data_IF_656962885004
#
_entry.id   IF_656962885004
#
_cell.length_a   1.000
_cell.length_b   1.000
_cell.length_c   1.000
_cell.angle_alpha   90.00
_cell.angle_beta   90.00
_cell.angle_gamma   90.00
#
_symmetry.space_group_name_H-M   'P 1'
#
loop_
_entity.id
_entity.type
_entity.pdbx_description
1 polymer ?
#
# COMPACT_ATOMS: atom_id res chain seq x y z
N UNK A 1 40.59 -58.33 -6.13
CA UNK A 1 41.22 -58.22 -7.08
C UNK A 1 40.35 -57.40 -8.15
N UNK A 2 40.88 -56.04 -8.50
CA UNK A 2 41.50 -56.04 -10.33
C UNK A 2 40.36 -55.63 -10.97
N UNK A 3 39.84 -54.64 -11.09
CA UNK A 3 40.70 -53.41 -12.34
C UNK A 3 40.40 -53.96 -13.66
N UNK A 4 39.72 -53.00 -14.53
CA UNK A 4 40.47 -52.51 -16.13
C UNK A 4 39.01 -52.55 -16.64
N UNK A 5 38.54 -51.59 -17.28
CA UNK A 5 38.63 -50.73 -18.41
C UNK A 5 37.27 -49.91 -18.24
N UNK A 6 38.15 -48.74 -18.24
CA UNK A 6 37.01 -47.76 -19.22
C UNK A 6 37.88 -46.22 -19.55
N UNK A 7 39.31 -46.29 -20.08
CA UNK A 7 39.70 -45.52 -20.94
C UNK A 7 39.65 -44.87 -22.29
N UNK A 8 38.17 -45.99 -22.79
CA UNK A 8 37.27 -45.55 -23.74
C UNK A 8 36.66 -44.13 -23.90
N UNK A 9 36.15 -44.00 -22.88
CA UNK A 9 35.13 -43.45 -22.62
C UNK A 9 34.98 -41.85 -22.67
N UNK A 10 36.55 -41.21 -21.95
CA UNK A 10 37.49 -39.81 -21.37
C UNK A 10 37.48 -39.05 -23.01
N UNK A 11 38.01 -40.17 -23.80
CA UNK A 11 38.65 -39.18 -24.71
C UNK A 11 37.38 -38.47 -25.93
N UNK A 12 36.32 -39.24 -25.74
CA UNK A 12 35.03 -38.97 -26.84
C UNK A 12 34.53 -37.50 -25.91
N UNK A 13 34.23 -37.03 -24.57
CA UNK A 13 34.18 -35.84 -24.29
C UNK A 13 34.36 -34.93 -24.02
N UNK A 14 35.85 -34.81 -23.82
CA UNK A 14 36.64 -33.76 -24.24
C UNK A 14 36.54 -33.38 -26.01
N UNK A 15 36.17 -34.39 -26.78
CA UNK A 15 36.29 -33.51 -28.23
C UNK A 15 35.22 -33.19 -28.44
N UNK A 16 34.06 -33.38 -28.16
CA UNK A 16 32.63 -32.58 -28.11
C UNK A 16 32.50 -31.40 -27.17
N UNK A 17 33.20 -31.00 -26.76
CA UNK A 17 33.31 -29.92 -25.33
C UNK A 17 34.27 -28.51 -26.47
N UNK A 18 35.23 -29.23 -27.41
CA UNK A 18 35.92 -28.36 -28.19
C UNK A 18 35.39 -27.52 -29.26
N UNK A 19 34.24 -28.48 -29.81
CA UNK A 19 33.29 -27.92 -31.11
C UNK A 19 32.22 -27.24 -30.48
N UNK A 20 31.84 -27.69 -29.35
CA UNK A 20 30.66 -26.31 -29.24
C UNK A 20 31.57 -25.06 -28.65
N UNK A 21 32.15 -24.92 -27.99
CA UNK A 21 33.10 -23.77 -27.52
C UNK A 21 33.65 -22.96 -28.38
N UNK A 22 33.71 -23.25 -30.02
CA UNK A 22 34.39 -23.30 -31.11
C UNK A 22 33.15 -22.55 -31.89
N UNK A 23 31.68 -23.31 -31.70
CA UNK A 23 30.57 -22.78 -32.67
C UNK A 23 29.78 -21.21 -32.01
N UNK A 24 30.19 -21.32 -30.33
CA UNK A 24 29.63 -20.14 -29.26
C UNK A 24 30.53 -18.84 -30.12
N UNK A 25 31.98 -19.41 -30.04
CA UNK A 25 32.52 -18.05 -30.25
C UNK A 25 32.77 -17.44 -31.67
N UNK A 26 31.96 -18.54 -32.94
CA UNK A 26 31.51 -18.01 -34.04
C UNK A 26 30.62 -17.02 -33.62
N UNK A 27 29.35 -17.55 -33.13
CA UNK A 27 28.41 -16.68 -32.79
C UNK A 27 28.43 -15.60 -31.72
N UNK A 28 29.52 -15.67 -31.28
CA UNK A 28 29.64 -13.89 -30.19
C UNK A 28 30.48 -13.47 -31.72
N UNK A 29 30.92 -13.74 -32.42
CA UNK A 29 32.24 -12.84 -33.24
C UNK A 29 30.96 -12.21 -34.32
N UNK A 30 30.13 -13.20 -35.26
CA UNK A 30 29.00 -12.53 -35.77
C UNK A 30 28.42 -11.19 -35.28
N UNK A 31 27.56 -11.61 -33.85
CA UNK A 31 27.40 -10.76 -33.27
C UNK A 31 28.28 -9.38 -32.72
N UNK A 32 29.23 -9.39 -32.31
CA UNK A 32 30.39 -8.06 -32.34
C UNK A 32 30.25 -7.33 -33.63
N UNK A 33 30.82 -7.96 -34.64
CA UNK A 33 31.22 -6.75 -35.75
C UNK A 33 29.95 -6.78 -37.12
N UNK A 34 28.83 -6.44 -36.37
CA UNK A 34 27.57 -6.16 -37.25
C UNK A 34 26.80 -4.40 -36.63
N UNK A 35 27.87 -4.25 -35.71
CA UNK A 35 27.70 -2.64 -35.73
C UNK A 35 29.28 -1.46 -35.41
N UNK A 36 29.26 -1.25 -36.78
CA UNK A 36 30.79 -0.29 -37.11
C UNK A 36 29.63 0.95 -37.19
N UNK A 37 30.16 2.08 -37.02
CA UNK A 37 30.16 3.51 -37.15
C UNK A 37 28.74 4.12 -37.15
N UNK A 38 28.81 5.25 -36.08
CA UNK A 38 29.65 6.49 -36.03
C UNK A 38 30.03 7.01 -35.09
N UNK A 39 31.63 7.22 -34.49
CA UNK A 39 31.90 8.21 -33.49
C UNK A 39 31.31 9.73 -33.87
N UNK A 40 31.12 10.48 -32.98
CA UNK A 40 31.57 11.93 -33.38
C UNK A 40 31.57 12.17 -31.91
N UNK A 41 33.47 12.65 -32.44
CA UNK A 41 33.73 13.58 -30.41
C UNK A 41 33.01 14.70 -30.75
N UNK A 42 32.76 15.28 -29.30
CA UNK A 42 32.22 16.20 -29.12
C UNK A 42 33.14 16.97 -28.00
N UNK A 43 34.00 17.61 -27.79
CA UNK A 43 35.11 18.66 -26.96
C UNK A 43 34.21 19.31 -26.03
N UNK A 44 34.87 19.60 -24.65
CA UNK A 44 34.41 20.68 -23.90
C UNK A 44 34.71 21.62 -24.17
N UNK A 45 33.42 22.76 -24.20
CA UNK A 45 33.54 24.59 -24.23
C UNK A 45 32.42 25.04 -24.29
N UNK A 46 32.26 25.95 -23.86
CA UNK A 46 31.36 27.29 -24.34
C UNK A 46 30.17 27.06 -24.38
N UNK A 47 29.24 27.76 -23.97
CA UNK A 47 28.21 28.75 -23.85
C UNK A 47 27.14 28.88 -24.97
N UNK A 48 25.99 29.17 -24.17
CA UNK A 48 24.58 30.42 -24.81
C UNK A 48 23.74 29.92 -26.17
N UNK A 49 22.59 29.66 -25.73
CA UNK A 49 21.56 30.13 -26.37
C UNK A 49 21.29 29.17 -27.50
N UNK A 50 19.49 29.14 -27.52
CA UNK A 50 18.75 29.11 -28.94
C UNK A 50 18.79 27.89 -29.12
N UNK A 51 17.35 27.21 -28.67
CA UNK A 51 16.30 27.06 -30.30
C UNK A 51 15.06 27.22 -29.73
N UNK A 52 14.47 28.34 -30.06
CA UNK A 52 12.78 28.16 -30.18
C UNK A 52 11.99 27.28 -30.38
N UNK A 53 10.50 27.54 -29.89
CA UNK A 53 9.08 26.54 -30.15
C UNK A 53 8.43 27.17 -30.81
N UNK A 54 7.85 27.80 -31.67
CA UNK A 54 6.65 28.10 -32.47
C UNK A 54 5.58 28.17 -31.25
N UNK A 55 4.83 29.56 -31.68
CA UNK A 55 3.37 30.13 -31.28
C UNK A 55 2.73 29.54 -32.32
N UNK A 56 1.19 28.78 -31.75
CA UNK A 56 0.14 29.04 -32.45
C UNK A 56 -0.96 29.56 -31.45
N UNK A 57 -1.06 31.01 -32.64
CA UNK A 57 -1.94 31.67 -32.81
C UNK A 57 -3.60 31.32 -32.11
N UNK A 58 -4.11 31.52 -31.13
CA UNK A 58 -5.75 31.61 -31.50
C UNK A 58 -6.34 32.65 -31.02
N UNK A 59 -6.53 33.57 -31.84
CA UNK A 59 -7.38 34.92 -31.23
C UNK A 59 -8.88 34.50 -30.72
N UNK A 60 -9.28 34.74 -29.49
CA UNK A 60 -10.11 34.78 -28.96
C UNK A 60 -10.68 35.31 -27.19
N UNK A 61 -11.40 36.61 -27.40
CA UNK A 61 -11.26 37.92 -26.30
C UNK A 61 -12.59 36.95 -25.35
N UNK A 62 -12.21 36.23 -24.17
CA UNK A 62 -13.64 36.22 -23.47
C UNK A 62 -12.51 36.42 -22.24
N UNK A 63 -13.65 36.81 -21.14
CA UNK A 63 -13.87 37.92 -20.08
C UNK A 63 -13.52 37.13 -18.78
N UNK A 64 -12.74 37.78 -18.12
CA UNK A 64 -12.85 37.32 -16.58
C UNK A 64 -14.20 37.21 -15.59
N UNK A 65 -14.37 36.12 -15.94
CA UNK A 65 -15.62 35.21 -14.77
C UNK A 65 -15.93 33.75 -14.99
N UNK A 66 -16.13 33.16 -14.37
CA UNK A 66 -16.32 31.76 -14.03
C UNK A 66 -15.19 30.58 -14.99
N UNK A 67 -13.39 30.24 -13.94
CA UNK A 67 -13.21 28.87 -14.51
C UNK A 67 -12.56 27.97 -13.69
N UNK A 68 -13.35 28.32 -11.94
CA UNK A 68 -13.21 27.46 -10.93
C UNK A 68 -13.89 25.95 -10.54
N UNK A 69 -13.80 25.11 -11.63
CA UNK A 69 -13.83 23.50 -11.58
C UNK A 69 -13.02 23.25 -12.73
N UNK A 70 -12.06 22.11 -12.41
CA UNK A 70 -12.05 20.56 -13.09
C UNK A 70 -10.79 21.07 -14.30
N UNK A 71 -9.34 21.28 -13.09
CA UNK A 71 -8.11 21.18 -13.59
C UNK A 71 -7.03 19.81 -12.94
N UNK A 72 -7.46 18.78 -12.52
CA UNK A 72 -6.42 17.89 -12.80
C UNK A 72 -5.52 17.10 -13.43
N UNK A 73 -4.13 18.15 -13.73
CA UNK A 73 -3.05 17.73 -14.80
C UNK A 73 -2.44 16.60 -13.81
N UNK A 74 -2.48 15.43 -14.29
CA UNK A 74 -1.32 14.10 -13.81
C UNK A 74 -0.79 14.03 -15.08
N UNK A 75 0.53 14.71 -15.00
CA UNK A 75 1.72 14.67 -15.54
C UNK A 75 2.61 13.40 -15.36
N UNK A 76 2.79 11.90 -15.96
CA UNK A 76 3.57 11.32 -15.54
C UNK A 76 3.89 10.43 -16.83
N UNK A 77 4.99 10.78 -16.96
CA UNK A 77 6.36 10.09 -17.81
C UNK A 77 6.10 8.58 -17.40
N UNK A 78 5.38 7.73 -18.37
CA UNK A 78 6.31 6.53 -18.25
C UNK A 78 7.32 5.68 -18.80
N UNK A 79 7.93 6.69 -19.32
CA UNK A 79 9.65 5.95 -19.62
C UNK A 79 10.49 5.10 -18.58
N UNK A 80 10.29 6.35 -17.21
CA UNK A 80 11.02 6.65 -16.18
C UNK A 80 10.99 4.93 -15.10
N UNK A 81 9.35 4.81 -15.54
CA UNK A 81 9.27 3.45 -14.65
C UNK A 81 9.52 1.94 -15.39
N UNK A 82 10.21 2.30 -16.56
CA UNK A 82 10.43 1.65 -17.66
C UNK A 82 11.99 0.78 -16.98
N UNK A 83 12.74 1.63 -16.62
CA UNK A 83 13.91 1.15 -16.12
C UNK A 83 14.33 0.48 -14.95
N UNK A 84 13.15 0.55 -14.06
CA UNK A 84 13.06 0.30 -12.33
C UNK A 84 12.48 -1.26 -12.29
N UNK A 85 11.84 -1.77 -13.02
CA UNK A 85 10.73 -2.98 -12.81
C UNK A 85 11.27 -4.13 -13.81
N UNK A 86 12.07 -3.52 -14.71
CA UNK A 86 13.25 -4.64 -15.77
C UNK A 86 14.09 -5.32 -15.08
N UNK A 87 14.40 -5.12 -13.44
CA UNK A 87 15.68 -5.65 -13.35
C UNK A 87 15.53 -6.70 -11.99
N UNK A 88 14.28 -7.45 -12.18
CA UNK A 88 13.77 -8.50 -10.76
C UNK A 88 13.32 -9.86 -11.13
N UNK A 89 13.16 -10.09 -12.41
CA UNK A 89 12.62 -11.91 -12.72
C UNK A 89 13.25 -12.93 -13.15
N UNK A 90 13.91 -13.73 -12.35
CA UNK A 90 13.71 -15.00 -12.49
C UNK A 90 13.73 -16.11 -11.48
N UNK A 91 13.35 -17.23 -11.94
CA UNK A 91 12.50 -18.52 -11.20
C UNK A 91 12.76 -18.57 -9.77
N UNK A 92 12.34 -20.28 -9.18
CA UNK A 92 11.54 -20.91 -9.37
C UNK A 92 10.09 -21.58 -8.21
N UNK A 93 9.95 -22.53 -7.80
CA UNK A 93 8.04 -22.33 -7.72
C UNK A 93 7.93 -23.65 -6.29
N UNK A 94 6.88 -23.24 -6.23
CA UNK A 94 6.16 -23.87 -4.85
C UNK A 94 5.90 -23.16 -3.78
N UNK A 95 5.13 -22.88 -2.96
CA UNK A 95 3.93 -23.06 -2.30
C UNK A 95 3.04 -21.95 -1.23
N UNK A 96 1.72 -22.00 -1.46
CA UNK A 96 0.82 -21.40 -0.85
C UNK A 96 1.22 -20.17 0.40
N UNK A 97 1.60 -19.32 -0.08
CA UNK A 97 2.14 -17.94 1.20
C UNK A 97 1.77 -16.96 0.74
N UNK A 98 0.94 -15.92 1.96
CA UNK A 98 0.60 -14.15 1.44
C UNK A 98 2.24 -13.55 1.49
N UNK A 99 2.00 -12.73 0.68
CA UNK A 99 2.68 -11.69 0.60
C UNK A 99 3.00 -10.01 -0.10
N UNK A 100 3.16 -9.45 1.05
CA UNK A 100 3.78 -7.73 1.56
C UNK A 100 4.45 -7.05 1.26
N UNK A 101 5.68 -7.61 1.74
CA UNK A 101 6.90 -6.55 2.21
C UNK A 101 8.25 -7.68 0.85
N UNK A 102 9.09 -7.26 0.32
CA UNK A 102 9.52 -7.39 -0.59
C UNK A 102 10.77 -8.11 0.79
N UNK A 103 11.25 -9.69 0.80
CA UNK A 103 11.63 -10.43 1.92
C UNK A 103 13.23 -11.00 1.61
N UNK A 104 13.71 -10.45 0.68
CA UNK A 104 15.44 -10.73 0.33
C UNK A 104 16.06 -10.16 1.59
N UNK A 105 16.74 -11.08 2.14
CA UNK A 105 17.06 -10.62 3.76
C UNK A 105 18.36 -9.25 3.20
N UNK A 106 19.22 -9.26 1.91
CA UNK A 106 19.70 -8.49 1.45
C UNK A 106 18.82 -7.16 0.94
N UNK A 107 17.63 -7.28 1.17
CA UNK A 107 17.03 -5.29 1.22
C UNK A 107 16.66 -4.45 2.45
N UNK A 108 16.92 -5.59 3.74
CA UNK A 108 16.89 -4.94 4.86
C UNK A 108 17.62 -3.60 5.08
N UNK A 109 16.87 -2.76 5.89
CA UNK A 109 18.02 -1.49 6.55
C UNK A 109 18.47 -2.11 7.89
N UNK A 110 19.91 -1.70 7.97
CA UNK A 110 20.50 -1.45 9.42
C UNK A 110 19.93 -0.01 9.97
N UNK A 111 19.71 -0.33 11.63
CA UNK A 111 19.49 1.04 12.10
C UNK A 111 20.69 1.56 12.85
N UNK A 112 20.29 2.85 12.95
CA UNK A 112 19.68 3.74 12.75
C UNK A 112 19.72 4.12 11.09
N UNK A 113 18.67 4.25 10.18
CA UNK A 113 18.78 4.64 8.81
C UNK A 113 19.27 6.05 8.52
N UNK A 114 20.27 6.45 8.24
CA UNK A 114 20.99 7.88 8.04
C UNK A 114 20.25 8.33 7.07
N UNK A 115 19.52 9.46 7.17
CA UNK A 115 18.57 10.19 6.13
C UNK A 115 19.39 11.41 5.72
N UNK A 116 18.91 11.60 4.77
CA UNK A 116 19.63 13.45 3.92
C UNK A 116 17.55 14.09 3.54
N UNK A 117 18.44 15.61 3.11
CA UNK A 117 16.91 16.34 2.78
C UNK A 117 17.51 17.22 1.50
N UNK A 118 17.43 17.02 0.32
CA UNK A 118 18.12 18.04 -0.35
C UNK A 118 17.45 19.53 0.13
N UNK A 119 18.39 20.75 0.29
CA UNK A 119 18.70 22.06 0.86
C UNK A 119 17.90 22.39 0.05
N UNK A 120 16.48 23.27 0.73
CA UNK A 120 16.20 24.02 -0.53
C UNK A 120 14.97 24.32 -0.67
N UNK A 121 14.49 22.80 -0.87
CA UNK A 121 13.87 22.22 -1.84
C UNK A 121 12.60 21.37 -1.04
N UNK A 122 12.65 21.12 0.42
CA UNK A 122 11.51 20.71 1.01
C UNK A 122 11.27 21.52 2.50
N UNK A 123 10.20 21.31 2.30
CA UNK A 123 9.74 21.72 4.16
C UNK A 123 9.91 20.25 5.40
N UNK A 124 11.56 20.18 5.49
CA UNK A 124 11.87 19.22 6.43
C UNK A 124 11.28 18.99 7.64
N UNK A 125 10.46 20.21 8.34
CA UNK A 125 9.86 20.00 9.30
C UNK A 125 8.32 18.55 8.77
N UNK A 126 8.40 18.73 7.62
CA UNK A 126 7.08 17.81 7.33
C UNK A 126 7.72 16.29 7.17
N UNK A 127 9.16 16.12 6.13
CA UNK A 127 9.88 15.06 6.66
C UNK A 127 10.12 14.14 7.82
N UNK A 128 10.64 15.01 8.91
CA UNK A 128 11.40 14.73 10.27
C UNK A 128 10.03 14.12 10.75
N UNK A 129 8.64 14.79 11.07
CA UNK A 129 7.29 14.48 11.38
C UNK A 129 6.66 13.09 10.89
N UNK A 130 7.48 12.60 9.23
CA UNK A 130 6.90 11.38 9.22
C UNK A 130 7.99 10.16 9.41
N UNK A 131 9.21 10.59 9.61
CA UNK A 131 9.91 9.67 9.85
C UNK A 131 9.78 9.31 11.89
N UNK A 132 9.66 10.53 12.18
CA UNK A 132 9.24 9.94 13.46
C UNK A 132 7.53 9.62 13.56
N UNK A 133 6.65 9.89 13.21
CA UNK A 133 5.65 8.90 13.15
C UNK A 133 6.03 7.31 12.73
N UNK A 134 6.84 7.49 11.95
CA UNK A 134 7.16 5.29 11.81
C UNK A 134 8.15 4.78 12.82
N UNK A 135 8.60 5.72 13.84
CA UNK A 135 9.99 5.87 14.81
C UNK A 135 8.89 5.12 15.87
N UNK A 136 7.70 5.93 15.91
CA UNK A 136 6.53 5.69 17.44
C UNK A 136 5.73 4.58 17.15
N UNK A 137 5.85 3.89 15.61
CA UNK A 137 4.89 2.78 15.29
C UNK A 137 5.79 1.42 15.05
N UNK A 138 6.94 1.76 15.09
CA UNK A 138 7.82 0.75 14.77
C UNK A 138 9.28 0.77 15.41
N UNK A 139 10.38 -0.27 15.49
CA UNK A 139 11.53 -0.17 16.27
C UNK A 139 12.75 0.36 14.93
N UNK A 140 11.99 0.92 13.79
CA UNK A 140 12.87 1.68 12.71
C UNK A 140 13.42 2.98 13.35
N UNK A 141 14.57 2.95 13.04
CA UNK A 141 15.42 4.50 12.92
C UNK A 141 16.08 5.51 12.38
N UNK A 142 15.68 6.50 12.03
CA UNK A 142 16.42 7.39 11.63
C UNK A 142 17.16 8.28 12.36
N UNK A 143 18.10 9.14 11.59
CA UNK A 143 19.86 9.54 12.12
C UNK A 143 19.57 10.93 10.53
N UNK A 144 19.80 11.96 11.10
CA UNK A 144 19.88 13.24 9.79
C UNK A 144 21.19 12.84 9.75
N UNK A 145 21.73 13.10 8.29
CA UNK A 145 22.81 12.90 8.38
C UNK A 145 24.05 14.51 8.69
N UNK A 146 24.99 14.07 9.33
CA UNK A 146 25.71 15.48 9.98
C UNK A 146 26.98 15.65 9.14
N UNK A 147 27.34 16.30 8.66
CA UNK A 147 28.00 16.69 7.45
C UNK A 147 29.83 16.80 7.60
N UNK A 148 29.88 16.36 8.90
CA UNK A 148 31.16 15.77 9.65
C UNK A 148 31.08 14.00 9.39
N UNK A 149 29.97 13.50 9.10
CA UNK A 149 30.40 11.95 9.20
C UNK A 149 29.93 11.44 7.87
N UNK A 150 31.40 11.37 7.35
CA UNK A 150 31.09 10.15 5.75
C UNK A 150 30.97 9.11 6.01
N UNK A 151 29.51 7.99 6.50
CA UNK A 151 29.61 6.84 6.62
C UNK A 151 29.51 6.29 5.04
N UNK A 152 30.31 4.87 5.19
CA UNK A 152 30.24 3.75 4.35
C UNK A 152 28.62 3.63 3.91
N UNK A 153 27.61 3.57 4.75
CA UNK A 153 26.14 3.43 4.78
C UNK A 153 25.67 3.67 3.64
N UNK A 154 25.26 3.11 3.13
CA UNK A 154 23.77 3.52 2.01
C UNK A 154 22.95 4.52 3.11
N UNK A 155 22.75 5.91 1.87
CA UNK A 155 22.23 7.16 2.52
C UNK A 155 20.89 7.33 2.46
N UNK A 156 19.53 7.24 2.85
CA UNK A 156 18.06 7.61 2.03
C UNK A 156 18.58 9.10 2.02
N UNK A 157 18.11 9.28 0.69
CA UNK A 157 18.06 10.58 0.23
C UNK A 157 16.78 11.40 -0.34
N UNK A 158 16.08 12.19 0.46
CA UNK A 158 14.82 12.80 0.00
C UNK A 158 15.29 13.94 -1.40
N UNK A 159 14.90 13.77 -2.69
CA UNK A 159 14.89 14.22 -3.52
C UNK A 159 14.06 15.33 -4.30
N UNK A 160 14.18 16.61 -5.08
CA UNK A 160 13.31 17.00 -5.98
C UNK A 160 13.40 16.09 -7.05
N UNK A 161 12.08 15.51 -7.56
CA UNK A 161 11.84 14.34 -8.79
C UNK A 161 10.92 15.25 -9.60
N UNK A 162 11.20 14.52 -10.64
CA UNK A 162 9.92 14.56 -11.55
C UNK A 162 8.93 13.81 -11.36
N UNK A 163 8.85 12.61 -10.91
CA UNK A 163 7.86 12.03 -10.29
C UNK A 163 8.06 11.38 -9.21
N UNK A 164 6.98 10.72 -8.48
CA UNK A 164 6.89 10.71 -7.10
C UNK A 164 7.45 8.88 -6.79
N UNK A 165 8.89 8.23 -6.52
CA UNK A 165 9.35 6.98 -6.59
C UNK A 165 9.94 6.88 -5.98
N UNK A 166 9.86 5.85 -5.10
CA UNK A 166 11.14 4.96 -4.30
C UNK A 166 11.51 3.48 -4.76
N UNK A 167 12.62 3.25 -4.32
CA UNK A 167 12.92 1.90 -4.69
C UNK A 167 12.19 0.86 -3.64
N UNK A 168 11.71 -0.44 -3.61
CA UNK A 168 11.33 -1.30 -2.93
C UNK A 168 12.69 -1.73 -2.13
N UNK A 169 12.67 -1.23 -0.20
CA UNK A 169 13.67 -1.87 0.18
C UNK A 169 15.22 -1.06 -0.01
N UNK A 170 16.31 -1.55 1.23
CA UNK A 170 17.51 -1.19 0.92
C UNK A 170 18.07 -1.54 -0.47
N UNK A 171 18.77 -0.59 -1.33
CA UNK A 171 19.89 -0.99 -2.46
C UNK A 171 21.28 -1.05 -1.96
N UNK A 172 21.54 -2.07 -1.87
CA UNK A 172 23.41 -2.38 -1.01
C UNK A 172 24.36 -1.58 -2.37
N UNK A 173 24.21 -1.57 -3.56
CA UNK A 173 24.98 -1.15 -4.87
C UNK A 173 24.86 0.36 -4.30
N UNK A 174 24.46 1.32 -3.88
CA UNK A 174 24.19 2.57 -3.55
C UNK A 174 25.08 2.96 -2.74
N UNK A 175 25.69 3.68 -2.71
CA UNK A 175 25.96 5.19 -1.81
C UNK A 175 24.90 5.92 -1.38
N UNK A 176 24.01 6.13 -1.89
CA UNK A 176 22.96 7.15 -1.83
C UNK A 176 22.00 6.16 -2.50
N UNK A 177 20.55 6.20 -1.82
CA UNK A 177 19.36 6.04 -1.95
C UNK A 177 18.45 6.67 -2.42
N UNK A 178 17.81 7.69 -3.90
CA UNK A 178 16.74 7.99 -3.74
C UNK A 178 15.23 7.63 -3.37
N UNK A 179 14.99 9.01 -2.38
CA UNK A 179 13.55 8.93 -2.45
C UNK A 179 12.88 10.02 -3.31
N UNK A 180 12.63 10.11 -4.10
CA UNK A 180 12.47 10.91 -5.41
C UNK A 180 10.91 11.62 -5.03
N UNK A 181 10.43 13.22 -4.78
CA UNK A 181 9.16 14.17 -5.04
C UNK A 181 9.06 14.80 -5.63
N UNK A 182 8.01 15.12 -6.09
CA UNK A 182 7.71 16.41 -6.68
C UNK A 182 7.24 17.62 -5.70
N UNK A 183 6.95 18.14 -6.56
CA UNK A 183 6.51 19.30 -5.74
C UNK A 183 4.99 19.36 -5.38
N UNK A 184 4.01 18.64 -5.87
CA UNK A 184 2.65 18.23 -5.31
C UNK A 184 3.22 16.76 -4.36
N UNK A 185 4.10 16.19 -4.61
CA UNK A 185 4.02 14.95 -3.50
C UNK A 185 4.83 15.77 -1.93
N UNK A 186 5.00 16.69 -1.98
CA UNK A 186 5.40 17.55 -0.53
C UNK A 186 4.26 17.57 0.69
N UNK A 187 3.56 16.43 0.70
CA UNK A 187 2.48 16.23 1.45
C UNK A 187 2.76 14.74 2.48
N UNK A 188 1.84 14.52 3.76
CA UNK A 188 2.19 13.73 4.48
C UNK A 188 2.04 12.30 3.92
N UNK A 189 1.13 11.84 3.39
CA UNK A 189 0.11 10.99 2.21
C UNK A 189 1.37 10.73 1.25
N UNK A 190 2.29 11.25 0.80
CA UNK A 190 2.90 10.67 -0.14
C UNK A 190 4.34 10.54 0.29
N UNK A 191 4.95 11.54 0.92
CA UNK A 191 6.06 11.29 1.70
C UNK A 191 5.88 9.78 2.66
N UNK A 192 5.33 9.62 3.25
CA UNK A 192 4.95 8.25 4.01
C UNK A 192 4.94 6.99 3.01
N UNK A 193 4.36 7.17 1.51
CA UNK A 193 3.80 6.27 1.16
C UNK A 193 5.52 5.93 0.10
N UNK A 194 6.24 6.49 -0.38
CA UNK A 194 7.32 6.81 -0.61
C UNK A 194 8.33 6.00 0.10
N UNK A 195 8.55 6.16 1.63
CA UNK A 195 9.08 6.36 2.37
C UNK A 195 8.79 4.85 2.83
N UNK A 196 8.10 4.22 3.08
CA UNK A 196 7.02 2.62 2.77
C UNK A 196 7.88 1.82 2.15
N UNK A 197 7.75 2.58 0.44
CA UNK A 197 8.94 1.38 -0.23
C UNK A 197 9.93 1.62 -0.12
N UNK A 198 11.05 2.73 0.37
CA UNK A 198 12.12 2.44 0.72
C UNK A 198 12.03 1.62 1.80
N UNK A 199 11.71 1.38 2.65
CA UNK A 199 11.28 0.16 3.93
C UNK A 199 11.05 -1.34 3.29
N UNK A 200 10.93 -1.30 2.42
CA UNK A 200 10.34 -2.70 1.72
C UNK A 200 8.59 -3.05 1.16
N UNK A 201 7.70 -2.02 1.78
CA UNK A 201 6.64 -2.27 1.51
C UNK A 201 6.09 -2.42 -0.38
N UNK A 202 5.76 -3.21 -0.72
CA UNK A 202 5.49 -2.90 -2.02
C UNK A 202 3.87 -1.80 -2.05
N UNK A 203 3.29 -2.30 -3.50
CA UNK A 203 1.66 -1.99 -3.23
C UNK A 203 0.60 -2.97 -3.17
N UNK A 204 -0.35 -2.64 -2.58
CA UNK A 204 -1.05 -3.30 -1.96
C UNK A 204 -1.92 -4.23 -3.37
N UNK A 205 -2.23 -3.25 -4.36
CA UNK A 205 -2.60 -3.97 -5.61
C UNK A 205 -1.54 -5.23 -6.39
N UNK A 206 -0.78 -4.83 -6.10
CA UNK A 206 0.42 -5.85 -6.30
C UNK A 206 0.93 -6.78 -5.84
N UNK A 207 0.24 -7.29 -4.74
CA UNK A 207 0.40 -8.66 -3.90
C UNK A 207 -0.47 -9.65 -4.84
N UNK A 208 0.36 -10.90 -4.77
CA UNK A 208 0.14 -12.00 -5.41
C UNK A 208 -1.33 -12.76 -5.20
N UNK A 209 -1.72 -11.86 -3.97
CA UNK A 209 -3.20 -12.54 -3.60
C UNK A 209 -3.78 -11.80 -3.71
N UNK A 210 -3.52 -10.97 -4.88
CA UNK A 210 -4.69 -9.74 -4.69
C UNK A 210 -6.19 -10.03 -5.84
N UNK A 211 -6.00 -11.10 -6.75
CA UNK A 211 -7.30 -10.80 -7.25
C UNK A 211 -8.02 -12.10 -6.90
N UNK A 212 -8.39 -12.01 -5.24
CA UNK A 212 -9.22 -12.55 -4.20
C UNK A 212 -10.10 -11.16 -3.93
N UNK A 213 -9.24 -10.28 -3.78
CA UNK A 213 -10.10 -9.18 -3.27
C UNK A 213 -10.34 -8.11 -4.55
N UNK A 214 -9.75 -7.51 -5.22
CA UNK A 214 -10.07 -6.35 -6.45
C UNK A 214 -9.51 -7.31 -7.75
N UNK A 215 -10.51 -6.28 -8.67
CA UNK A 215 -10.14 -6.84 -10.31
C UNK A 215 -9.97 -5.52 -10.77
N UNK A 216 -8.80 -5.88 -11.99
CA UNK A 216 -8.37 -4.85 -12.29
C UNK A 216 -9.05 -5.07 -13.77
N UNK A 217 -9.58 -3.85 -14.24
CA UNK A 217 -10.05 -3.42 -15.47
C UNK A 217 -9.09 -2.77 -16.33
N UNK A 218 -7.98 -3.66 -17.41
CA UNK A 218 -7.37 -3.37 -17.98
C UNK A 218 -7.68 -2.43 -19.15
N UNK A 219 -9.05 -3.05 -19.67
CA UNK A 219 -9.62 -1.86 -20.83
C UNK A 219 -10.15 -0.20 -20.58
N UNK A 220 -9.77 0.19 -19.08
CA UNK A 220 -10.38 1.26 -18.34
C UNK A 220 -8.60 1.72 -18.35
N UNK A 221 -7.34 1.57 -18.50
CA UNK A 221 -6.57 1.79 -18.53
C UNK A 221 -5.81 2.03 -19.55
N UNK A 222 -4.99 3.70 -18.88
CA UNK A 222 -3.99 4.45 -20.21
C UNK A 222 -3.23 3.09 -20.95
N UNK A 223 -2.95 3.87 -22.20
CA UNK A 223 -2.00 2.48 -23.33
C UNK A 223 -0.83 2.91 -22.64
N UNK A 224 0.17 1.90 -22.44
CA UNK A 224 1.75 1.86 -21.54
C UNK A 224 1.55 1.72 -20.39
N UNK A 225 0.35 2.22 -19.35
CA UNK A 225 0.50 1.65 -17.68
C UNK A 225 0.35 0.38 -17.39
N UNK A 226 -0.30 -0.63 -18.31
CA UNK A 226 -0.44 -1.91 -18.20
C UNK A 226 0.40 -2.42 -16.81
N UNK A 227 1.56 -2.30 -17.36
CA UNK A 227 2.38 -2.72 -16.16
C UNK A 227 2.39 -2.52 -14.78
N UNK A 228 2.21 -1.23 -14.45
CA UNK A 228 2.08 -1.16 -13.13
C UNK A 228 0.96 -1.91 -12.18
N UNK A 229 0.29 -2.56 -12.82
CA UNK A 229 -0.64 -3.29 -12.39
C UNK A 229 0.09 -4.85 -12.21
N UNK A 230 0.77 -5.36 -12.67
CA UNK A 230 1.58 -6.44 -12.67
C UNK A 230 1.74 -6.90 -11.45
N UNK A 231 1.28 -8.12 -11.04
CA UNK A 231 1.40 -8.62 -9.71
C UNK A 231 2.83 -8.99 -9.42
N UNK A 232 3.95 -8.73 -8.34
CA UNK A 232 4.73 -8.90 -7.91
C UNK A 232 4.76 -10.46 -7.21
N UNK A 233 6.11 -11.49 -7.85
CA UNK A 233 6.04 -12.69 -7.90
C UNK A 233 5.95 -12.75 -5.93
N UNK A 234 5.23 -14.03 -5.78
CA UNK A 234 5.63 -14.86 -4.79
C UNK A 234 7.02 -14.96 -4.10
N UNK A 235 7.73 -14.92 -5.16
CA UNK A 235 9.29 -16.08 -4.74
C UNK A 235 10.02 -14.54 -4.00
N UNK A 236 9.74 -13.78 -4.40
CA UNK A 236 10.73 -12.47 -3.63
C UNK A 236 9.58 -11.54 -2.64
N UNK A 237 8.57 -11.72 -1.95
CA UNK A 237 7.84 -10.94 -1.13
C UNK A 237 7.29 -11.88 0.19
N UNK A 238 6.96 -11.57 1.08
CA UNK A 238 6.20 -12.13 2.13
C UNK A 238 5.25 -11.25 2.86
N UNK A 239 3.74 -11.41 3.26
CA UNK A 239 2.96 -11.03 4.06
C UNK A 239 2.99 -11.04 5.61
N UNK A 240 3.92 -11.72 5.92
CA UNK A 240 3.91 -11.92 7.17
C UNK A 240 2.34 -12.79 7.92
N UNK A 241 1.58 -13.14 6.89
CA UNK A 241 0.31 -13.35 7.44
C UNK A 241 -0.50 -12.61 7.76
N UNK A 242 0.34 -10.77 7.12
CA UNK A 242 -0.92 -9.98 7.10
C UNK A 242 -1.92 -9.58 5.99
N UNK A 243 -3.17 -9.84 6.20
CA UNK A 243 -4.29 -9.77 5.22
C UNK A 243 -4.55 -9.09 4.72
N UNK A 244 -5.06 -9.25 3.15
CA UNK A 244 -5.38 -7.74 1.97
C UNK A 244 -6.42 -6.28 3.00
N UNK A 245 -5.10 -5.53 2.49
CA UNK A 245 -5.64 -4.15 3.62
C UNK A 245 -6.51 -3.19 2.25
N UNK A 246 -7.77 -3.02 1.81
CA UNK A 246 -7.89 -2.18 0.82
C UNK A 246 -8.03 -0.52 1.09
N UNK A 247 -7.64 -0.21 2.99
CA UNK A 247 -7.26 0.39 2.78
C UNK A 247 -5.44 1.46 3.67
N UNK A 248 -5.10 0.66 2.82
CA UNK A 248 -3.55 0.98 2.95
C UNK A 248 -3.21 1.83 2.51
N UNK A 249 -2.25 2.42 2.91
CA UNK A 249 -1.46 3.89 2.10
C UNK A 249 -1.14 3.36 0.88
N UNK A 250 -0.34 1.94 0.97
CA UNK A 250 -0.17 1.61 -0.05
C UNK A 250 -0.51 0.99 -1.38
N UNK A 251 -2.16 0.97 -1.35
CA UNK A 251 -3.42 0.46 -2.21
C UNK A 251 -3.35 1.80 -3.60
N UNK A 252 -3.86 1.42 -4.30
CA UNK A 252 -4.08 2.38 -5.91
C UNK A 252 -5.47 2.91 -5.40
N UNK A 253 -5.83 4.12 -5.70
CA UNK A 253 -7.35 4.71 -5.77
C UNK A 253 -7.70 3.88 -7.30
N UNK A 254 -9.13 3.84 -7.27
CA UNK A 254 -9.81 2.68 -8.26
C UNK A 254 -9.63 3.75 -9.40
N UNK A 255 -9.55 4.57 -9.62
CA UNK A 255 -9.25 5.43 -10.88
C UNK A 255 -7.59 5.37 -11.05
N UNK A 256 -6.89 5.14 -10.58
CA UNK A 256 -5.61 5.54 -10.90
C UNK A 256 -4.84 4.93 -12.46
N UNK A 257 -4.42 5.70 -13.04
CA UNK A 257 -4.34 5.23 -14.88
C UNK A 257 -5.42 4.90 -15.43
N UNK A 258 -6.52 5.71 -15.45
CA UNK A 258 -8.03 5.80 -16.11
C UNK A 258 -7.56 6.18 -16.97
N UNK A 259 -8.15 5.53 -18.20
CA UNK A 259 -8.20 6.61 -19.34
C UNK A 259 -9.47 7.16 -19.65
N UNK A 260 -10.51 6.91 -19.19
CA UNK A 260 -11.95 7.17 -19.08
C UNK A 260 -12.80 7.65 -18.12
N UNK A 261 -11.93 8.00 -17.10
CA UNK A 261 -12.69 8.11 -15.62
C UNK A 261 -13.35 6.99 -15.13
N UNK A 262 -12.93 5.84 -15.29
CA UNK A 262 -13.90 4.24 -14.88
C UNK A 262 -12.82 3.91 -14.03
N UNK A 263 -13.40 2.84 -13.18
CA UNK A 263 -12.23 2.33 -12.37
C UNK A 263 -11.28 1.40 -12.95
N UNK A 264 -10.21 1.67 -12.82
CA UNK A 264 -9.24 0.59 -12.81
C UNK A 264 -8.99 -0.79 -12.12
N UNK A 265 -8.79 -0.26 -11.06
CA UNK A 265 -9.44 -1.17 -9.84
C UNK A 265 -10.73 -1.33 -9.27
N UNK A 266 -11.02 -2.22 -9.60
CA UNK A 266 -12.86 -2.59 -8.67
C UNK A 266 -12.30 -3.40 -7.44
N UNK A 267 -12.77 -3.29 -6.45
CA UNK A 267 -12.94 -4.25 -5.14
C UNK A 267 -13.97 -5.47 -5.74
N UNK A 268 -13.79 -6.50 -5.23
CA UNK A 268 -14.61 -7.49 -5.47
C UNK A 268 -16.02 -7.40 -4.77
N UNK A 269 -15.96 -6.89 -3.61
CA UNK A 269 -16.85 -6.21 -2.34
C UNK A 269 -17.77 -4.74 -2.39
N UNK A 270 -18.28 -4.59 -3.45
CA UNK A 270 -18.08 -3.37 -3.95
C UNK A 270 -18.50 -1.95 -2.94
N UNK A 271 -18.55 -2.69 -1.42
CA UNK A 271 -18.40 -1.51 -0.77
C UNK A 271 -17.30 -1.09 -0.10
N UNK A 272 -16.47 -1.32 -0.51
CA UNK A 272 -14.96 -0.64 -0.29
C UNK A 272 -14.64 -0.04 -1.40
N UNK A 273 -15.30 0.38 -2.34
CA UNK A 273 -14.83 1.23 -3.35
C UNK A 273 -14.38 2.71 -3.10
N UNK A 274 -14.92 3.34 -2.25
CA UNK A 274 -14.32 4.21 -1.29
C UNK A 274 -13.41 4.29 -0.16
N UNK A 275 -13.03 2.82 -0.02
CA UNK A 275 -12.26 2.66 0.90
C UNK A 275 -10.62 2.38 0.42
N UNK A 276 -10.31 2.41 -0.94
CA UNK A 276 -9.38 2.05 -2.03
C UNK A 276 -8.83 3.49 -1.74
N UNK A 277 -7.33 3.32 -1.48
CA UNK A 277 -6.03 4.30 -2.03
C UNK A 277 -5.94 5.25 -0.61
N UNK A 278 -6.61 4.81 0.52
CA UNK A 278 -6.54 5.57 1.74
C UNK A 278 -6.25 7.26 2.05
N UNK A 279 -6.73 7.82 2.27
CA UNK A 279 -7.03 9.34 2.46
C UNK A 279 -6.15 10.26 3.43
N UNK A 280 -5.17 9.26 4.45
CA UNK A 280 -3.91 10.31 4.68
C UNK A 280 -3.05 9.94 5.82
N UNK A 281 -3.23 8.35 6.02
CA UNK A 281 -2.00 7.95 6.76
C UNK A 281 -1.69 6.27 6.38
N UNK A 282 -0.92 5.66 7.00
CA UNK A 282 -0.34 4.24 7.04
C UNK A 282 -1.49 3.61 7.93
N UNK A 283 -2.09 2.15 7.46
CA UNK A 283 -2.94 1.18 8.28
C UNK A 283 -2.35 0.89 9.37
N UNK A 284 -3.25 0.27 9.93
CA UNK A 284 -2.60 -0.73 11.53
C UNK A 284 -2.00 -1.44 10.67
N UNK A 285 -2.42 -2.09 9.30
CA UNK A 285 -1.82 -3.23 8.60
C UNK A 285 -0.44 -2.81 7.77
N UNK A 286 -0.07 -1.97 7.71
CA UNK A 286 1.26 -1.32 6.93
C UNK A 286 2.26 -1.25 7.94
N UNK A 287 1.98 -0.59 8.92
CA UNK A 287 2.90 -0.80 10.51
C UNK A 287 2.94 -2.33 10.83
N UNK A 288 2.00 -2.98 10.98
CA UNK A 288 2.44 -4.58 11.10
C UNK A 288 3.12 -5.25 10.42
N UNK A 289 2.99 -5.16 9.45
CA UNK A 289 3.74 -5.91 7.98
C UNK A 289 5.29 -5.34 8.27
N UNK A 290 5.76 -3.71 8.33
CA UNK A 290 6.81 -3.42 9.11
C UNK A 290 7.09 -4.19 10.03
N UNK A 291 6.55 -4.32 11.07
CA UNK A 291 6.94 -5.07 12.39
C UNK A 291 7.55 -6.07 12.56
N UNK A 292 6.88 -6.76 11.44
CA UNK A 292 6.99 -8.27 11.42
C UNK A 292 8.54 -8.13 10.66
N UNK A 293 8.72 -7.82 9.60
CA UNK A 293 9.88 -7.21 8.59
C UNK A 293 11.31 -7.19 9.85
N UNK A 294 10.90 -6.04 10.58
CA UNK A 294 12.41 -5.35 11.02
C UNK A 294 12.39 -5.54 12.71
N UNK A 295 10.99 -6.05 13.62
CA UNK A 295 10.77 -5.75 14.83
C UNK A 295 10.79 -6.86 15.55
N UNK A 296 10.71 -8.41 14.71
CA UNK A 296 10.37 -9.48 15.72
C UNK A 296 11.13 -9.92 16.58
N UNK A 297 12.24 -9.55 16.48
CA UNK A 297 13.54 -10.07 17.86
C UNK A 297 13.75 -8.81 18.40
N UNK A 298 13.02 -7.73 18.80
CA UNK A 298 13.41 -6.45 19.50
C UNK A 298 13.02 -6.90 20.76
N UNK A 299 11.45 -7.80 21.22
CA UNK A 299 11.47 -7.95 22.48
C UNK A 299 11.60 -9.10 22.75
N UNK A 300 12.55 -9.27 24.26
CA UNK A 300 13.29 -10.81 24.62
C UNK A 300 12.13 -11.77 24.85
N UNK A 301 11.04 -11.14 25.45
CA UNK A 301 9.77 -11.90 25.64
C UNK A 301 8.54 -11.79 24.89
N UNK A 302 7.79 -12.40 24.63
CA UNK A 302 6.87 -12.15 23.73
C UNK A 302 5.63 -12.46 24.54
N UNK A 303 4.72 -11.35 24.06
CA UNK A 303 3.16 -11.71 24.77
C UNK A 303 2.17 -11.96 23.86
N UNK A 304 1.00 -12.51 24.52
CA UNK A 304 0.16 -12.84 23.57
C UNK A 304 -1.25 -11.13 23.20
N UNK A 305 -1.14 -10.97 22.13
CA UNK A 305 -2.30 -10.01 22.09
C UNK A 305 -3.34 -10.61 21.10
N UNK A 306 -4.08 -10.00 21.59
CA UNK A 306 -5.87 -10.21 21.54
C UNK A 306 -6.24 -9.48 20.69
N UNK A 307 -7.34 -10.07 19.93
CA UNK A 307 -8.37 -8.92 19.41
C UNK A 307 -7.37 -8.54 17.64
N UNK A 308 -6.61 -9.57 16.89
CA UNK A 308 -5.44 -9.25 15.80
C UNK A 308 -4.30 -8.33 16.17
N UNK A 309 -4.37 -7.47 17.20
CA UNK A 309 -2.86 -7.09 17.80
C UNK A 309 -1.45 -7.76 17.84
N UNK A 310 -1.09 -6.64 17.83
CA UNK A 310 0.81 -7.42 17.36
C UNK A 310 1.52 -6.77 19.10
N UNK A 311 2.69 -7.17 19.58
CA UNK A 311 3.41 -6.67 20.37
C UNK A 311 4.03 -5.70 19.84
N UNK A 312 4.15 -4.25 20.54
CA UNK A 312 4.81 -2.96 20.60
C UNK A 312 6.03 -3.16 20.76
N UNK A 313 6.63 -2.88 19.30
CA UNK A 313 8.40 -3.20 19.37
C UNK A 313 9.29 -1.82 20.73
N UNK A 314 8.68 -0.85 20.49
CA UNK A 314 8.88 0.05 21.59
C UNK A 314 8.35 0.13 23.13
N UNK A 315 7.60 -0.76 23.50
CA UNK A 315 6.41 -1.25 24.55
C UNK A 315 6.47 -2.34 24.69
N UNK A 316 7.64 -3.67 24.99
CA UNK A 316 7.27 -5.00 24.99
C UNK A 316 6.57 -5.38 25.82
N UNK A 317 6.13 -4.83 26.88
CA UNK A 317 4.68 -5.19 27.79
C UNK A 317 3.21 -4.87 27.52
N UNK A 318 3.38 -4.02 25.92
CA UNK A 318 1.94 -3.55 25.51
C UNK A 318 1.84 -3.85 24.11
N UNK A 319 0.59 -4.14 23.48
CA UNK A 319 0.33 -4.51 22.61
C UNK A 319 -0.37 -3.15 21.95
N UNK A 320 0.10 -2.86 20.07
CA UNK A 320 -0.42 -1.94 19.43
C UNK A 320 -1.70 -2.75 18.94
N UNK A 321 -2.93 -1.80 18.98
CA UNK A 321 -4.52 -2.36 18.73
C UNK A 321 -5.01 -1.96 17.72
N UNK A 322 -5.90 -2.79 16.89
CA UNK A 322 -6.54 -2.33 15.93
C UNK A 322 -7.45 -1.63 16.57
N UNK A 323 -7.83 -0.08 15.40
CA UNK A 323 -9.31 0.01 15.85
C UNK A 323 -10.25 -0.31 16.18
N UNK A 324 -11.09 0.19 17.37
CA UNK A 324 -12.26 -0.39 18.14
C UNK A 324 -11.39 -1.54 19.21
N UNK A 325 -10.42 -1.89 19.33
CA UNK A 325 -9.44 -2.50 20.72
C UNK A 325 -8.64 -1.76 21.61
N UNK A 326 -8.57 -2.11 22.59
CA UNK A 326 -7.47 -0.91 23.66
C UNK A 326 -7.15 -1.67 24.56
N UNK A 327 -6.28 -0.76 25.37
CA UNK A 327 -6.00 -1.83 26.68
C UNK A 327 -4.52 -2.49 26.49
N UNK A 328 -3.72 -2.99 27.45
CA UNK A 328 -2.14 -3.59 27.08
C UNK A 328 -2.32 -4.95 26.32
N UNK A 329 -3.23 -5.50 26.72
CA UNK A 329 -3.33 -7.23 25.74
C UNK A 329 -4.55 -6.43 24.30
N UNK A 330 -5.15 -5.57 23.98
CA UNK A 330 -6.38 -5.11 22.93
C UNK A 330 -7.16 -6.23 23.40
N UNK A 331 -7.91 -6.51 24.50
CA UNK A 331 -8.58 -7.49 25.02
C UNK A 331 -10.25 -6.57 25.48
N UNK A 332 -9.86 -5.06 25.72
CA UNK A 332 -10.53 -4.35 25.79
C UNK A 332 -11.18 -3.70 24.58
N UNK A 333 -12.68 -3.75 24.65
CA UNK A 333 -13.39 -2.85 23.25
C UNK A 333 -13.85 -1.50 24.10
N UNK A 334 -13.24 -0.82 22.78
CA UNK A 334 -13.21 0.74 22.72
C UNK A 334 -14.19 1.44 22.84
N UNK A 335 -15.10 2.39 23.41
CA UNK A 335 -15.79 3.21 22.67
C UNK A 335 -15.99 4.44 22.08
N UNK A 336 -14.74 4.59 21.18
CA UNK A 336 -14.27 5.95 20.42
C UNK A 336 -14.36 6.49 21.88
N UNK A 337 -13.55 7.95 20.91
CA UNK A 337 -13.36 9.17 21.73
C UNK A 337 -14.05 9.88 22.90
N UNK A 338 -15.13 9.77 21.93
CA UNK A 338 -16.32 10.64 22.78
C UNK A 338 -16.85 9.70 23.77
N UNK A 339 -16.79 8.74 23.77
CA UNK A 339 -17.45 7.35 25.02
C UNK A 339 -18.68 6.99 24.46
N UNK A 340 -19.15 7.40 23.20
CA UNK A 340 -20.45 6.99 22.62
C UNK A 340 -20.72 5.83 22.59
N UNK A 341 -19.99 4.97 21.81
CA UNK A 341 -20.51 3.72 21.99
C UNK A 341 -20.43 2.86 22.62
N UNK A 342 -21.03 1.18 21.96
CA UNK A 342 -21.64 0.22 23.35
C UNK A 342 -21.36 -1.05 22.69
N UNK A 343 -21.30 -1.93 23.18
CA UNK A 343 -21.67 -3.07 22.89
C UNK A 343 -23.01 -3.93 22.82
N UNK A 344 -23.32 -4.49 21.64
CA UNK A 344 -24.51 -5.39 21.29
C UNK A 344 -24.21 -6.33 21.26
N UNK A 345 -25.01 -7.25 21.47
CA UNK A 345 -25.29 -8.66 21.27
C UNK A 345 -26.27 -8.81 19.58
N UNK A 346 -26.23 -9.26 19.18
CA UNK A 346 -27.21 -9.79 17.92
C UNK A 346 -27.75 -10.69 18.38
N UNK A 347 -28.75 -10.58 18.00
CA UNK A 347 -30.11 -11.69 18.73
C UNK A 347 -31.16 -12.29 17.18
N UNK A 348 -32.14 -12.87 17.37
CA UNK A 348 -33.29 -12.84 16.28
C UNK A 348 -33.77 -11.68 16.30
N UNK A 349 -33.83 -11.00 17.15
CA UNK A 349 -34.74 -9.74 17.21
C UNK A 349 -33.52 -8.89 16.33
N UNK A 350 -34.43 -7.68 15.83
CA UNK A 350 -33.50 -7.01 14.75
C UNK A 350 -33.45 -5.62 16.68
N UNK A 351 -31.99 -5.81 16.53
CA UNK A 351 -31.14 -4.48 16.89
C UNK A 351 -31.45 -3.45 16.25
N UNK A 352 -30.92 -2.07 16.91
CA UNK A 352 -30.81 -0.83 16.43
C UNK A 352 -30.12 0.28 16.77
N UNK A 353 -28.89 0.65 16.25
CA UNK A 353 -27.74 1.60 16.80
C UNK A 353 -27.74 3.07 15.66
N UNK A 354 -28.14 4.22 16.38
CA UNK A 354 -28.83 5.75 15.71
C UNK A 354 -27.41 6.17 16.36
N UNK A 355 -26.58 7.11 15.48
CA UNK A 355 -25.65 8.08 16.05
C UNK A 355 -25.98 9.25 14.86
N UNK A 356 -25.30 10.62 15.49
CA UNK A 356 -25.02 11.45 15.11
C UNK A 356 -24.26 12.60 15.13
N UNK A 357 -24.41 13.59 14.98
CA UNK A 357 -23.02 14.88 14.48
C UNK A 357 -21.75 14.84 14.82
N UNK A 358 -20.47 15.01 15.16
CA UNK A 358 -19.24 15.61 15.36
C UNK A 358 -19.14 14.87 16.22
N UNK A 359 -18.61 13.32 16.49
CA UNK A 359 -18.23 12.56 17.35
C UNK A 359 -17.57 11.29 16.96
N UNK A 360 -17.15 10.59 18.07
CA UNK A 360 -16.06 9.35 17.64
C UNK A 360 -16.58 8.71 18.70
N UNK A 361 -17.47 7.07 17.75
CA UNK A 361 -18.47 6.31 18.55
C UNK A 361 -17.46 4.86 17.73
N UNK A 362 -17.51 3.98 18.99
CA UNK A 362 -17.03 2.75 17.93
C UNK A 362 -18.07 1.63 18.97
N UNK A 363 -19.39 1.09 17.78
CA UNK A 363 -19.91 -0.18 18.16
C UNK A 363 -19.68 -1.20 18.03
N UNK A 364 -19.25 -1.83 19.11
CA UNK A 364 -18.87 -3.76 18.94
C UNK A 364 -20.50 -4.38 18.87
N UNK A 365 -20.37 -5.25 18.08
CA UNK A 365 -21.76 -6.18 18.07
C UNK A 365 -20.95 -7.36 17.79
N UNK A 366 -21.78 -8.73 18.49
CA UNK A 366 -21.12 -9.85 19.00
C UNK A 366 -22.21 -11.17 18.81
N UNK A 367 -22.32 -12.26 18.29
CA UNK A 367 -22.65 -13.07 17.85
C UNK A 367 -22.36 -13.95 19.02
N UNK A 368 -23.10 -15.23 18.69
CA UNK A 368 -22.87 -16.70 19.45
C UNK A 368 -21.67 -16.78 18.32
N UNK A 369 -20.09 -17.73 19.29
CA UNK A 369 -19.48 -18.47 18.43
C UNK A 369 -19.83 -19.04 16.86
N UNK A 370 -19.41 -19.02 15.65
CA UNK A 370 -19.51 -19.37 14.02
C UNK A 370 -20.93 -18.68 13.72
N UNK A 371 -21.95 -17.96 14.56
CA UNK A 371 -22.95 -17.19 14.24
C UNK A 371 -22.30 -16.23 13.55
N UNK A 372 -23.61 -15.39 12.41
CA UNK A 372 -22.96 -14.72 11.46
C UNK A 372 -24.03 -13.54 11.60
N UNK A 373 -23.96 -12.21 11.33
CA UNK A 373 -24.35 -10.75 11.53
C UNK A 373 -24.75 -10.68 10.60
N UNK A 374 -26.10 -10.47 10.61
CA UNK A 374 -27.13 -9.51 9.07
C UNK A 374 -26.98 -7.98 9.80
N UNK A 375 -25.96 -7.43 9.30
CA UNK A 375 -26.28 -5.86 9.27
C UNK A 375 -27.06 -5.17 8.22
N UNK A 376 -28.06 -3.97 8.22
CA UNK A 376 -28.57 -3.39 7.38
C UNK A 376 -28.13 -1.97 7.48
N UNK A 377 -27.24 -0.82 6.37
CA UNK A 377 -27.38 0.48 6.77
C UNK A 377 -28.50 1.22 5.86
N UNK A 378 -29.55 1.56 7.22
CA UNK A 378 -30.62 1.98 6.66
C UNK A 378 -30.74 3.64 6.74
N UNK A 379 -30.06 4.13 7.27
CA UNK A 379 -30.03 5.87 6.45
C UNK A 379 -28.66 5.75 7.07
N UNK A 380 -27.80 6.21 6.46
CA UNK A 380 -26.13 7.01 6.51
C UNK A 380 -26.41 8.07 5.73
N UNK A 381 -25.89 9.58 6.04
CA UNK A 381 -25.84 10.80 5.92
C UNK A 381 -24.55 10.66 6.08
N UNK A 382 -23.68 11.09 4.83
CA UNK A 382 -22.08 11.65 5.04
C UNK A 382 -22.12 12.12 3.49
N UNK A 383 -20.86 13.35 3.44
CA UNK A 383 -20.90 14.10 2.33
C UNK A 383 -19.94 13.00 1.82
N UNK A 384 -20.46 13.08 0.15
CA UNK A 384 -19.80 12.40 -0.75
C UNK A 384 -18.19 12.77 -1.27
N UNK A 385 -17.83 11.92 -0.86
CA UNK A 385 -16.16 11.83 -1.67
C UNK A 385 -15.61 10.45 -2.35
N UNK A 386 -14.96 11.04 -3.50
CA UNK A 386 -14.13 9.77 -4.36
C UNK A 386 -13.69 8.72 -3.18
N UNK A 387 -13.03 9.17 -2.26
CA UNK A 387 -12.07 8.60 -1.55
C UNK A 387 -12.45 8.69 0.20
N UNK A 388 -13.10 8.08 0.71
CA UNK A 388 -13.43 8.32 2.38
C UNK A 388 -12.20 9.02 3.06
N UNK A 389 -12.53 9.64 4.11
CA UNK A 389 -11.54 10.46 4.84
C UNK A 389 -11.81 9.83 6.39
N UNK A 390 -10.30 8.73 6.71
CA UNK A 390 -10.56 8.23 7.94
C UNK A 390 -11.32 9.31 9.26
N UNK A 391 -11.23 10.21 9.63
CA UNK A 391 -11.70 10.78 10.43
C UNK A 391 -12.77 11.26 10.26
N UNK A 392 -13.56 11.05 8.56
CA UNK A 392 -15.03 11.50 8.61
C UNK A 392 -15.85 10.45 7.65
N UNK A 393 -15.64 9.74 8.08
CA UNK A 393 -16.54 8.03 7.75
C UNK A 393 -16.94 7.41 8.59
N UNK A 394 -18.70 6.53 7.90
CA UNK A 394 -18.80 5.07 8.66
C UNK A 394 -17.93 3.85 8.39
N UNK A 395 -17.12 3.71 9.51
CA UNK A 395 -16.49 2.04 9.01
C UNK A 395 -16.61 1.10 9.57
N UNK A 396 -17.17 -0.20 8.60
CA UNK A 396 -17.13 -1.44 9.21
C UNK A 396 -16.69 -2.33 9.24
N UNK A 397 -16.28 -3.24 10.45
CA UNK A 397 -15.26 -3.76 9.77
C UNK A 397 -16.32 -5.23 10.48
N UNK A 398 -16.43 -6.17 9.29
CA UNK A 398 -17.19 -7.23 9.56
C UNK A 398 -16.23 -8.08 8.77
N UNK A 399 -15.31 -8.46 8.30
CA UNK A 399 -14.36 -9.62 7.72
C UNK A 399 -14.06 -10.46 8.65
N UNK A 400 -13.53 -11.38 8.56
CA UNK A 400 -12.68 -12.19 9.64
C UNK A 400 -11.72 -11.70 10.28
N UNK A 401 -10.46 -11.30 9.74
CA UNK A 401 -9.73 -10.17 10.27
C UNK A 401 -10.28 -9.02 10.60
N UNK A 402 -10.13 -8.62 11.85
CA UNK A 402 -10.44 -7.25 12.48
C UNK A 402 -9.53 -6.14 12.16
N UNK A 403 -8.33 -6.50 12.08
CA UNK A 403 -7.01 -5.80 11.75
C UNK A 403 -6.61 -4.97 10.69
N UNK A 404 -7.56 -5.33 9.65
CA UNK A 404 -7.51 -4.23 8.10
C UNK A 404 -8.90 -3.43 8.32
N UNK A 405 -8.19 -2.50 7.38
CA UNK A 405 -9.09 -1.28 6.97
C UNK A 405 -10.99 -2.17 6.90
N UNK A 406 -12.08 -1.60 7.18
CA UNK A 406 -13.49 -1.42 7.29
C UNK A 406 -13.72 -1.04 5.89
N UNK A 407 -14.89 -1.32 5.33
CA UNK A 407 -15.62 -0.90 4.26
C UNK A 407 -15.91 0.65 4.44
N UNK A 408 -15.69 1.60 4.21
CA UNK A 408 -15.55 2.84 4.60
C UNK A 408 -16.57 3.60 3.83
N UNK A 409 -17.99 4.22 4.36
CA UNK A 409 -19.13 4.95 4.22
C UNK A 409 -19.12 6.24 4.15
N UNK A 410 -19.09 6.88 2.88
CA UNK A 410 -18.74 8.87 3.21
C UNK A 410 -19.23 9.56 2.01
N UNK A 411 -20.59 8.38 2.08
CA UNK A 411 -21.60 9.14 0.79
C UNK A 411 -23.51 8.69 1.23
N UNK A 412 -23.72 9.13 0.98
CA UNK A 412 -25.64 9.17 1.62
C UNK A 412 -25.70 7.57 0.96
N UNK A 413 -26.43 6.40 2.36
CA UNK A 413 -26.41 5.39 1.93
C UNK A 413 -27.75 5.02 2.25
N UNK A 414 -28.80 4.25 1.62
CA UNK A 414 -30.10 3.89 2.51
C UNK A 414 -29.76 2.09 2.18
N UNK A 415 -30.57 1.50 2.90
CA UNK A 415 -31.25 -0.42 2.47
C UNK A 415 -30.48 -0.80 1.66
N UNK A 416 -29.10 -0.81 2.46
CA UNK A 416 -27.99 -1.61 1.99
C UNK A 416 -27.29 -2.99 2.96
N UNK A 417 -27.25 -4.17 2.53
CA UNK A 417 -27.17 -5.25 3.31
C UNK A 417 -25.48 -5.79 3.31
N UNK A 418 -24.96 -5.48 4.24
CA UNK A 418 -24.24 -6.93 4.45
C UNK A 418 -24.32 -7.79 5.60
N UNK A 419 -23.32 -9.24 5.39
CA UNK A 419 -23.25 -9.94 6.06
C UNK A 419 -21.46 -10.09 6.26
N UNK A 420 -21.86 -10.32 8.05
CA UNK A 420 -19.97 -10.71 8.47
C UNK A 420 -19.62 -12.27 8.22
N UNK A 421 -18.39 -12.20 7.69
CA UNK A 421 -17.27 -13.28 7.86
C UNK A 421 -17.87 -13.98 8.88
N UNK A 422 -17.67 -13.36 10.45
CA UNK A 422 -17.68 -13.96 11.63
C UNK A 422 -18.74 -13.62 12.06
N UNK A 423 -18.36 -14.15 13.85
CA UNK A 423 -19.69 -13.48 15.20
C UNK A 423 -19.29 -12.13 15.86
N UNK A 424 -18.18 -11.32 15.41
CA UNK A 424 -17.59 -10.20 15.77
C UNK A 424 -17.68 -9.13 14.53
N UNK A 425 -18.63 -7.69 14.94
CA UNK A 425 -18.60 -6.35 14.07
C UNK A 425 -18.26 -5.36 14.53
N UNK A 426 -17.40 -4.59 13.83
CA UNK A 426 -16.79 -3.61 14.33
C UNK A 426 -17.57 -2.41 13.66
N UNK A 427 -18.20 -1.10 14.31
CA UNK A 427 -18.62 0.24 13.59
C UNK A 427 -17.97 1.22 14.34
N UNK A 428 -17.08 1.91 13.53
CA UNK A 428 -16.47 2.87 13.88
C UNK A 428 -17.24 4.01 13.01
N UNK A 429 -18.06 5.14 14.11
CA UNK A 429 -18.72 6.35 13.16
C UNK A 429 -17.60 7.10 13.78
N UNK A 430 -17.00 7.98 12.87
CA UNK A 430 -15.92 9.03 13.05
C UNK A 430 -16.66 9.94 12.07
N UNK A 431 -17.01 11.29 12.88
CA UNK A 431 -17.20 12.65 12.28
C UNK A 431 -16.68 13.89 12.52
N UNK A 432 -16.09 14.97 11.88
CA UNK A 432 -16.41 15.85 11.76
C UNK A 432 -17.32 17.06 10.87
N UNK A 433 -18.20 16.44 10.90
CA UNK A 433 -19.54 17.48 10.33
C UNK A 433 -21.01 16.85 11.84
N UNK A 434 -21.47 17.98 12.08
CA UNK A 434 -22.86 17.90 12.75
C UNK A 434 -23.59 17.01 12.29
N UNK A 435 -24.22 17.41 10.98
CA UNK A 435 -24.88 17.04 10.28
C UNK A 435 -24.59 15.21 9.77
N UNK A 436 -23.55 14.65 9.71
CA UNK A 436 -23.41 13.38 9.64
C UNK A 436 -24.46 12.46 10.31
N UNK A 437 -25.08 11.27 10.62
CA UNK A 437 -25.57 10.48 11.20
C UNK A 437 -25.33 9.11 10.15
N UNK A 438 -25.85 8.37 11.25
CA UNK A 438 -25.79 6.75 10.79
C UNK A 438 -26.73 5.93 11.51
N UNK A 439 -28.06 5.21 10.95
CA UNK A 439 -28.57 4.42 11.28
C UNK A 439 -28.47 3.09 11.02
N UNK A 440 -28.33 2.23 11.61
CA UNK A 440 -27.83 0.65 11.63
C UNK A 440 -28.87 -0.32 12.29
N UNK A 441 -29.22 -1.32 11.28
CA UNK A 441 -29.91 -2.32 11.85
C UNK A 441 -29.00 -3.66 12.13
N UNK A 442 -29.28 -4.81 13.20
CA UNK A 442 -28.36 -5.79 12.97
C UNK A 442 -29.39 -6.91 13.51
N UNK A 443 -29.08 -8.02 13.20
CA UNK A 443 -29.29 -9.37 13.80
C UNK A 443 -28.67 -10.47 13.50
N UNK A 444 -28.90 -11.95 13.74
CA UNK A 444 -28.58 -13.14 13.94
C UNK A 444 -28.44 -13.19 12.12
N UNK A 445 -27.73 -13.49 11.73
CA UNK A 445 -27.85 -14.02 10.03
C UNK A 445 -28.48 -15.68 10.08
N UNK A 446 -29.87 -14.92 9.03
CA UNK A 446 -30.15 -16.42 8.80
C UNK A 446 -30.51 -17.00 7.37
N UNK A 447 -30.38 -18.47 7.20
CA UNK A 447 -30.09 -18.81 5.51
C UNK A 447 -31.54 -18.62 4.99
N UNK A 448 -32.47 -18.64 5.70
CA UNK A 448 -33.81 -17.50 4.92
C UNK A 448 -33.91 -16.63 4.63
N UNK A 449 -34.20 -15.60 3.84
CA UNK A 449 -34.66 -14.61 3.20
C UNK A 449 -35.76 -14.17 4.17
N UNK A 450 -35.77 -13.66 5.41
CA UNK A 450 -37.12 -12.96 6.27
C UNK A 450 -36.75 -11.37 5.94
N UNK A 451 -37.35 -10.57 5.20
CA UNK A 451 -37.68 -9.22 5.07
C UNK A 451 -37.20 -8.63 6.62
N UNK A 452 -36.51 -7.16 6.27
CA UNK A 452 -36.35 -6.69 7.65
C UNK A 452 -37.66 -5.89 7.73
N UNK A 453 -38.56 -6.79 8.26
CA UNK A 453 -40.03 -6.11 8.95
C UNK A 453 -40.16 -5.05 8.95
N UNK A 454 -40.47 -3.86 8.60
CA UNK A 454 -40.80 -2.40 9.02
C UNK A 454 -42.17 -2.78 9.72
N UNK A 455 -42.53 -3.95 10.59
CA UNK A 455 -44.32 -3.52 11.36
C UNK A 455 -43.89 -2.83 12.56
N UNK A 456 -44.46 -1.30 12.73
CA UNK A 456 -44.56 -0.63 13.63
C UNK A 456 -45.00 -1.17 15.55
N UNK A 457 -43.83 -0.85 16.49
CA UNK A 457 -44.95 -0.16 17.63
C UNK A 457 -44.04 1.04 18.23
#
# INVERSE_FOLDING_TARGET
MLVKNDDKFFFYFIFFCSIYCLIIRIYFWKILNNHNNQFVKIDQTSNNRLFEYSKVKTKGRISSDNLSKNLNYDIHDSSIYKKIDDLYVHESMFYRNKRKVVNKLKNKWNFPIVYEIEKDKFNETLINKVLQNIETETCIRFAKRNATNKSSQTVLKYFLGKTCVSYYGRQYSKIVQGIFLTKYCQNWKSVIHETLHALGLIHEQARYDRDKYVKINMSNVKRGCEKNFKIISSAITSTYNVSYDYGSIMHYHPYTWSKNNETTVAPIDDIYLNTLGSSGTASFNDFKALNLHYCQKKCNKTIECKNFGYQNPNKCGVCKCPDGFQGTLCNVKSKGKDNCGAIKSARNKVGKISVNGSKSCTFHIHAKENEKIDINLLNITFPKSRVCKANNCLEIKYKKDLSTTGARICEKLDNYTLKSEASKVVILYKSTNPRNSATILFRIYKKKNLPWNRKKQ
#
